data_IF_194233807850
#
_entry.id   IF_194233807850
#
_cell.length_a   1.000
_cell.length_b   1.000
_cell.length_c   1.000
_cell.angle_alpha   90.00
_cell.angle_beta   90.00
_cell.angle_gamma   90.00
#
_symmetry.space_group_name_H-M   'P 1'
#
loop_
_entity.id
_entity.type
_entity.pdbx_description
1 polymer ?
2 polymer ?
#
# COMPACT_ATOMS: atom_id res chain seq x y z
N UNK A 1 4.40 -14.25 15.46
CA UNK A 1 5.69 -13.68 15.98
C UNK A 1 5.65 -12.16 15.83
N UNK A 2 5.44 -11.68 14.64
CA UNK A 2 5.39 -10.20 14.44
C UNK A 2 5.48 -9.88 12.94
N UNK A 3 6.60 -10.25 12.36
CA UNK A 3 6.87 -10.03 10.94
C UNK A 3 6.26 -11.15 10.09
N UNK A 4 5.03 -11.51 10.32
CA UNK A 4 4.40 -12.60 9.51
C UNK A 4 3.67 -11.98 8.33
N UNK A 5 4.38 -11.31 7.45
CA UNK A 5 3.72 -10.68 6.28
C UNK A 5 3.09 -11.77 5.40
N UNK A 6 1.86 -11.60 5.03
CA UNK A 6 1.20 -12.63 4.18
C UNK A 6 1.81 -12.58 2.78
N UNK A 7 1.82 -11.43 2.16
CA UNK A 7 2.40 -11.31 0.79
C UNK A 7 3.50 -10.25 0.79
N UNK A 8 4.32 -10.22 -0.22
CA UNK A 8 5.41 -9.20 -0.26
C UNK A 8 5.72 -8.83 -1.72
N UNK A 9 5.74 -7.56 -2.02
CA UNK A 9 6.04 -7.13 -3.42
C UNK A 9 7.22 -6.17 -3.42
N UNK A 10 7.88 -6.01 -4.54
CA UNK A 10 9.02 -5.07 -4.61
C UNK A 10 8.69 -3.96 -5.62
N UNK A 11 8.61 -2.74 -5.18
CA UNK A 11 8.29 -1.63 -6.12
C UNK A 11 9.30 -0.50 -6.00
N UNK A 12 9.20 0.48 -6.85
CA UNK A 12 10.15 1.62 -6.81
C UNK A 12 9.34 2.89 -6.55
N UNK A 13 9.43 3.42 -5.36
CA UNK A 13 8.67 4.65 -5.02
C UNK A 13 8.79 5.70 -6.13
N UNK A 14 7.86 6.61 -6.19
CA UNK A 14 7.89 7.66 -7.25
C UNK A 14 7.67 9.03 -6.56
N UNK A 15 8.43 10.02 -6.96
CA UNK A 15 8.33 11.37 -6.38
C UNK A 15 7.04 12.06 -6.86
N UNK A 16 5.96 11.89 -6.14
CA UNK A 16 4.67 12.54 -6.54
C UNK A 16 4.27 13.57 -5.49
N UNK A 17 3.95 13.15 -4.30
CA UNK A 17 3.54 14.12 -3.25
C UNK A 17 4.19 13.76 -1.91
N UNK A 18 3.61 12.84 -1.19
CA UNK A 18 4.19 12.44 0.13
C UNK A 18 5.67 12.07 -0.04
N UNK A 19 6.04 11.58 -1.18
CA UNK A 19 7.46 11.19 -1.41
C UNK A 19 8.23 12.39 -1.97
N UNK A 20 8.13 13.53 -1.33
CA UNK A 20 8.85 14.73 -1.81
C UNK A 20 9.19 15.63 -0.63
N UNK A 21 8.26 15.83 0.26
CA UNK A 21 8.52 16.70 1.44
C UNK A 21 9.14 15.84 2.55
N UNK A 22 8.69 14.64 2.70
CA UNK A 22 9.25 13.75 3.75
C UNK A 22 10.45 12.96 3.19
N UNK A 23 10.75 13.09 1.92
CA UNK A 23 11.90 12.35 1.33
C UNK A 23 11.60 10.85 1.30
N UNK A 24 10.46 10.47 0.82
CA UNK A 24 10.13 9.01 0.77
C UNK A 24 10.23 8.53 -0.68
N UNK A 25 11.37 8.08 -1.10
CA UNK A 25 11.53 7.60 -2.50
C UNK A 25 12.67 6.58 -2.57
N UNK A 26 12.80 5.89 -3.68
CA UNK A 26 13.88 4.88 -3.81
C UNK A 26 13.26 3.50 -4.07
N UNK A 27 13.93 2.46 -3.66
CA UNK A 27 13.38 1.09 -3.88
C UNK A 27 12.78 0.57 -2.57
N UNK A 28 11.48 0.40 -2.54
CA UNK A 28 10.83 -0.11 -1.29
C UNK A 28 10.13 -1.43 -1.57
N UNK A 29 9.43 -1.96 -0.61
CA UNK A 29 8.72 -3.25 -0.80
C UNK A 29 7.35 -3.18 -0.13
N UNK A 30 6.29 -3.43 -0.86
CA UNK A 30 4.93 -3.37 -0.26
C UNK A 30 4.62 -4.72 0.42
N UNK A 31 4.91 -4.83 1.68
CA UNK A 31 4.64 -6.11 2.40
C UNK A 31 3.21 -6.09 2.95
N UNK A 32 2.34 -6.87 2.39
CA UNK A 32 0.94 -6.90 2.89
C UNK A 32 0.86 -7.76 4.15
N UNK A 33 0.58 -7.15 5.28
CA UNK A 33 0.49 -7.93 6.54
C UNK A 33 -0.98 -8.22 6.84
N UNK A 34 -1.72 -8.64 5.84
CA UNK A 34 -3.18 -8.96 5.99
C UNK A 34 -3.90 -7.97 6.92
N UNK A 35 -3.44 -6.75 7.00
CA UNK A 35 -4.09 -5.74 7.89
C UNK A 35 -3.18 -4.52 7.97
N UNK A 36 -1.89 -4.72 7.95
CA UNK A 36 -0.97 -3.54 8.03
C UNK A 36 0.07 -3.60 6.92
N UNK A 37 0.18 -2.56 6.13
CA UNK A 37 1.18 -2.55 5.03
C UNK A 37 2.56 -2.22 5.61
N UNK A 38 3.62 -2.63 4.94
CA UNK A 38 4.97 -2.34 5.47
C UNK A 38 5.92 -1.95 4.33
N UNK A 39 6.21 -0.70 4.18
CA UNK A 39 7.13 -0.26 3.09
C UNK A 39 8.57 -0.46 3.57
N UNK A 40 9.16 -1.58 3.27
CA UNK A 40 10.56 -1.84 3.70
C UNK A 40 11.53 -1.49 2.58
N UNK A 41 12.61 -0.83 2.90
CA UNK A 41 13.60 -0.47 1.86
C UNK A 41 14.48 -1.68 1.54
N UNK A 42 14.71 -1.95 0.29
CA UNK A 42 15.55 -3.12 -0.07
C UNK A 42 16.95 -2.97 0.55
N UNK A 43 17.40 -1.76 0.72
CA UNK A 43 18.75 -1.55 1.32
C UNK A 43 18.61 -1.21 2.80
N UNK A 44 17.67 -1.82 3.48
CA UNK A 44 17.49 -1.54 4.93
C UNK A 44 17.31 -2.85 5.68
N UNK A 45 16.84 -2.79 6.90
CA UNK A 45 16.64 -4.05 7.69
C UNK A 45 15.26 -4.02 8.34
N UNK A 46 14.96 -2.99 9.08
CA UNK A 46 13.62 -2.90 9.75
C UNK A 46 12.63 -2.22 8.80
N UNK A 47 11.36 -2.40 9.04
CA UNK A 47 10.34 -1.77 8.16
C UNK A 47 10.60 -0.26 8.09
N UNK A 48 10.20 0.37 7.02
CA UNK A 48 10.43 1.83 6.88
C UNK A 48 9.14 2.59 7.23
N UNK A 49 8.08 2.34 6.51
CA UNK A 49 6.79 3.03 6.81
C UNK A 49 5.70 1.99 7.08
N UNK A 50 5.50 1.64 8.32
CA UNK A 50 4.44 0.64 8.63
C UNK A 50 3.08 1.33 8.63
N UNK A 51 2.35 1.23 7.55
CA UNK A 51 1.02 1.89 7.49
C UNK A 51 -0.07 0.84 7.72
N UNK A 52 -1.31 1.25 7.67
CA UNK A 52 -2.41 0.28 7.89
C UNK A 52 -3.41 0.38 6.75
N UNK A 53 -4.01 -0.73 6.37
CA UNK A 53 -5.01 -0.68 5.27
C UNK A 53 -6.25 0.08 5.72
N UNK A 54 -6.52 0.12 7.00
CA UNK A 54 -7.72 0.84 7.50
C UNK A 54 -7.54 2.36 7.32
N UNK A 55 -6.34 2.81 7.05
CA UNK A 55 -6.13 4.28 6.86
C UNK A 55 -5.98 4.61 5.36
N UNK A 56 -5.76 3.63 4.54
CA UNK A 56 -5.61 3.90 3.08
C UNK A 56 -6.99 4.18 2.48
N UNK A 57 -7.22 5.39 2.04
CA UNK A 57 -8.55 5.72 1.43
C UNK A 57 -8.81 4.76 0.27
N UNK A 58 -7.85 4.64 -0.60
CA UNK A 58 -8.03 3.74 -1.78
C UNK A 58 -6.66 3.40 -2.37
N UNK A 59 -6.61 2.56 -3.35
CA UNK A 59 -5.30 2.19 -3.98
C UNK A 59 -5.51 2.00 -5.48
N UNK A 60 -4.83 2.76 -6.28
CA UNK A 60 -5.00 2.62 -7.75
C UNK A 60 -3.76 1.97 -8.38
N UNK A 61 -3.97 1.22 -9.42
CA UNK A 61 -2.84 0.53 -10.11
C UNK A 61 -2.95 0.80 -11.61
N UNK A 62 -2.76 2.04 -12.00
CA UNK A 62 -2.86 2.41 -13.43
C UNK A 62 -1.78 1.72 -14.25
N UNK A 63 -2.07 0.55 -14.76
CA UNK A 63 -1.06 -0.18 -15.57
C UNK A 63 0.16 -0.56 -14.71
N UNK A 64 1.15 0.31 -14.62
CA UNK A 64 2.34 -0.02 -13.79
C UNK A 64 2.40 0.88 -12.55
N UNK A 65 1.74 2.01 -12.59
CA UNK A 65 1.78 2.92 -11.41
C UNK A 65 0.82 2.41 -10.33
N UNK A 66 1.36 1.97 -9.22
CA UNK A 66 0.50 1.46 -8.12
C UNK A 66 0.53 2.45 -6.96
N UNK A 67 -0.24 3.50 -7.05
CA UNK A 67 -0.24 4.50 -5.96
C UNK A 67 -1.25 4.11 -4.88
N UNK A 68 -1.12 4.65 -3.70
CA UNK A 68 -2.06 4.31 -2.61
C UNK A 68 -2.53 5.59 -1.92
N UNK A 69 -3.74 6.01 -2.18
CA UNK A 69 -4.26 7.25 -1.54
C UNK A 69 -4.43 7.01 -0.04
N UNK A 70 -3.84 7.85 0.76
CA UNK A 70 -3.95 7.69 2.24
C UNK A 70 -4.71 8.89 2.82
N UNK A 71 -5.40 8.69 3.92
CA UNK A 71 -6.15 9.83 4.52
C UNK A 71 -5.74 9.98 5.99
N UNK A 72 -6.65 10.42 6.81
CA UNK A 72 -6.32 10.60 8.25
C UNK A 72 -5.91 9.26 8.86
N UNK A 73 -5.34 9.27 10.04
CA UNK A 73 -4.92 7.99 10.68
C UNK A 73 -3.78 7.34 9.89
N UNK A 74 -3.17 8.06 8.97
CA UNK A 74 -2.06 7.46 8.20
C UNK A 74 -0.73 7.78 8.89
N UNK A 75 0.19 6.86 8.86
CA UNK A 75 1.50 7.11 9.52
C UNK A 75 2.11 8.41 9.00
N UNK A 76 1.78 8.80 7.80
CA UNK A 76 2.34 10.06 7.24
C UNK A 76 1.24 11.13 7.21
N UNK A 77 0.01 10.73 7.03
CA UNK A 77 -1.10 11.73 6.98
C UNK A 77 -1.79 11.66 5.61
N UNK A 78 -2.49 12.72 5.28
CA UNK A 78 -3.21 12.83 4.01
C UNK A 78 -2.23 13.01 2.86
N UNK A 79 -2.40 12.30 1.78
CA UNK A 79 -1.47 12.44 0.63
C UNK A 79 -1.61 11.21 -0.28
N UNK A 80 -0.54 10.81 -0.90
CA UNK A 80 -0.62 9.62 -1.79
C UNK A 80 0.77 9.02 -1.97
N UNK A 81 0.85 7.72 -2.09
CA UNK A 81 2.18 7.07 -2.27
C UNK A 81 2.24 6.42 -3.66
N UNK A 82 2.66 7.17 -4.65
CA UNK A 82 2.74 6.62 -6.02
C UNK A 82 4.01 5.79 -6.17
N UNK A 83 4.02 4.83 -7.07
CA UNK A 83 5.23 4.00 -7.27
C UNK A 83 5.15 3.32 -8.63
N UNK A 84 6.17 2.59 -9.01
CA UNK A 84 6.14 1.92 -10.34
C UNK A 84 6.48 0.43 -10.18
N UNK A 85 5.87 -0.42 -10.96
CA UNK A 85 6.16 -1.87 -10.84
C UNK A 85 6.97 -2.32 -12.06
N UNK A 86 7.05 -3.60 -12.29
CA UNK A 86 7.83 -4.10 -13.46
C UNK A 86 7.12 -3.73 -14.76
N UNK A 87 5.82 -3.82 -14.78
CA UNK A 87 5.06 -3.47 -16.03
C UNK A 87 3.56 -3.46 -15.73
N UNK A 88 2.72 -3.82 -16.66
CA UNK A 88 1.26 -3.82 -16.39
C UNK A 88 0.81 -5.19 -15.87
N UNK A 89 1.70 -5.97 -15.33
CA UNK A 89 1.31 -7.31 -14.81
C UNK A 89 1.54 -7.35 -13.31
N UNK A 90 2.70 -6.93 -12.87
CA UNK A 90 2.99 -6.94 -11.41
C UNK A 90 2.01 -5.98 -10.72
N UNK A 91 1.52 -4.99 -11.43
CA UNK A 91 0.56 -4.03 -10.83
C UNK A 91 -0.81 -4.70 -10.77
N UNK A 92 -1.21 -5.37 -11.80
CA UNK A 92 -2.54 -6.05 -11.79
C UNK A 92 -2.43 -7.35 -10.98
N UNK A 93 -1.23 -7.71 -10.55
CA UNK A 93 -1.07 -8.95 -9.75
C UNK A 93 -1.06 -8.58 -8.27
N UNK A 94 -0.56 -7.41 -7.95
CA UNK A 94 -0.53 -6.97 -6.53
C UNK A 94 -1.85 -6.28 -6.18
N UNK A 95 -2.55 -5.77 -7.15
CA UNK A 95 -3.85 -5.10 -6.86
C UNK A 95 -4.94 -6.14 -6.64
N UNK A 96 -4.85 -7.26 -7.32
CA UNK A 96 -5.89 -8.31 -7.15
C UNK A 96 -5.63 -9.09 -5.86
N UNK A 97 -4.38 -9.27 -5.51
CA UNK A 97 -4.06 -10.02 -4.26
C UNK A 97 -4.27 -9.12 -3.05
N UNK A 98 -4.08 -7.84 -3.22
CA UNK A 98 -4.27 -6.89 -2.08
C UNK A 98 -5.75 -6.54 -1.95
N UNK A 99 -6.48 -6.59 -3.03
CA UNK A 99 -7.93 -6.27 -2.97
C UNK A 99 -8.68 -7.37 -2.21
N UNK A 100 -8.18 -8.58 -2.26
CA UNK A 100 -8.86 -9.71 -1.55
C UNK A 100 -8.54 -9.64 -0.06
N UNK A 101 -7.33 -9.33 0.29
CA UNK A 101 -6.97 -9.24 1.74
C UNK A 101 -7.77 -8.13 2.40
N UNK A 102 -7.78 -6.97 1.81
CA UNK A 102 -8.54 -5.83 2.39
C UNK A 102 -10.03 -6.16 2.40
N UNK A 103 -10.50 -6.82 1.38
CA UNK A 103 -11.94 -7.18 1.33
C UNK A 103 -12.26 -8.17 2.46
N UNK A 104 -11.29 -8.92 2.89
CA UNK A 104 -11.53 -9.90 4.00
C UNK A 104 -11.62 -9.16 5.33
N UNK A 105 -11.03 -7.98 5.42
CA UNK A 105 -11.08 -7.22 6.71
C UNK A 105 -12.41 -6.46 6.80
N UNK A 106 -12.67 -5.60 5.84
CA UNK A 106 -13.95 -4.82 5.89
C UNK A 106 -15.14 -5.78 5.85
N UNK A 107 -15.02 -6.84 5.11
CA UNK A 107 -16.17 -7.81 5.01
C UNK A 107 -16.23 -8.65 6.29
N UNK A 108 -15.12 -9.03 6.83
CA UNK A 108 -15.12 -9.85 8.08
C UNK A 108 -14.92 -8.94 9.29
N UNK A 109 -15.30 -7.69 9.18
CA UNK A 109 -15.13 -6.76 10.34
C UNK A 109 -16.28 -6.96 11.32
N UNK A 110 -17.47 -6.55 10.95
CA UNK A 110 -18.64 -6.70 11.85
C UNK A 110 -19.84 -5.94 11.25
N UNK A 111 -21.03 -6.47 11.44
CA UNK A 111 -22.28 -5.87 10.93
C UNK A 111 -22.42 -4.41 11.42
N UNK A 112 -23.63 -3.92 11.54
CA UNK A 112 -23.83 -2.52 12.02
C UNK A 112 -23.27 -1.56 10.97
N UNK B 1 -6.63 5.14 -16.40
CA UNK B 1 -6.14 5.26 -15.00
C UNK B 1 -6.78 4.16 -14.14
N UNK B 2 -6.32 2.95 -14.26
CA UNK B 2 -6.89 1.85 -13.47
C UNK B 2 -6.79 2.20 -11.97
N UNK B 3 -7.91 2.37 -11.31
CA UNK B 3 -7.86 2.73 -9.87
C UNK B 3 -8.71 1.75 -9.05
N UNK B 4 -8.45 1.63 -7.77
CA UNK B 4 -9.22 0.70 -6.92
C UNK B 4 -9.64 1.42 -5.64
N UNK B 5 -10.28 0.74 -4.73
CA UNK B 5 -10.70 1.43 -3.47
C UNK B 5 -10.31 0.57 -2.26
N UNK B 6 -10.35 1.14 -1.08
CA UNK B 6 -9.98 0.37 0.14
C UNK B 6 -11.26 0.11 0.96
N UNK B 7 -11.66 -1.15 1.06
CA UNK B 7 -12.88 -1.53 1.81
C UNK B 7 -12.64 -1.42 3.32
N UNK B 8 -11.49 -1.80 3.79
CA UNK B 8 -11.21 -1.72 5.26
C UNK B 8 -10.97 -0.28 5.72
N UNK B 9 -11.00 0.69 4.84
CA UNK B 9 -10.77 2.11 5.26
C UNK B 9 -11.90 2.56 6.19
N UNK B 10 -13.08 2.02 6.02
CA UNK B 10 -14.24 2.41 6.87
C UNK B 10 -14.74 3.82 6.50
N UNK B 11 -14.11 4.86 6.98
CA UNK B 11 -14.58 6.23 6.63
C UNK B 11 -16.06 6.39 7.00
#
# INVERSE_FOLDING_TARGET
MGPAFKEVWQVILKPKGLGQTKNLIGIYRLCLTSKTISFVKLNSEAAAVVLQLMNIRRCGHSENFFFIEVGRSAVTGPGEFWMQVDDSVVAQNMHETILEAMRAMSDEFRPR
LVIAGNPAYRS
#
